data_IF_585274672288
#
_entry.id   IF_585274672288
#
_cell.length_a   1.000
_cell.length_b   1.000
_cell.length_c   1.000
_cell.angle_alpha   90.00
_cell.angle_beta   90.00
_cell.angle_gamma   90.00
#
_symmetry.space_group_name_H-M   'P 1'
#
loop_
_entity.id
_entity.type
_entity.pdbx_description
1 polymer ?
#
# COMPACT_ATOMS: atom_id res chain seq x y z
N UNK A 1 19.26 -12.99 -64.32
CA UNK A 1 18.56 -12.31 -63.24
C UNK A 1 17.52 -12.75 -62.06
N UNK A 2 18.20 -12.70 -61.08
CA UNK A 2 17.94 -13.84 -59.79
C UNK A 2 17.20 -12.47 -58.82
N UNK A 3 16.38 -12.61 -58.04
CA UNK A 3 15.69 -12.00 -56.95
C UNK A 3 14.66 -10.81 -56.70
N UNK A 4 14.23 -10.56 -55.73
CA UNK A 4 13.63 -10.69 -54.60
C UNK A 4 12.59 -10.82 -54.58
N UNK A 5 11.57 -11.46 -53.92
CA UNK A 5 10.42 -12.14 -53.37
C UNK A 5 10.26 -11.26 -51.74
N UNK A 6 10.10 -10.15 -51.70
CA UNK A 6 10.12 -9.70 -50.48
C UNK A 6 8.65 -10.50 -49.27
N UNK A 7 9.16 -11.12 -48.52
CA UNK A 7 8.04 -11.64 -47.63
C UNK A 7 8.35 -10.62 -46.22
N UNK A 8 7.12 -10.15 -46.02
CA UNK A 8 7.05 -9.62 -45.11
C UNK A 8 6.41 -10.31 -43.98
N UNK A 9 7.11 -10.81 -43.12
CA UNK A 9 7.22 -11.42 -41.39
C UNK A 9 6.03 -10.73 -40.68
N UNK A 10 4.92 -11.17 -40.88
CA UNK A 10 4.15 -10.82 -39.81
C UNK A 10 4.51 -11.16 -38.20
N UNK A 11 5.14 -10.30 -37.88
CA UNK A 11 5.46 -10.83 -36.31
C UNK A 11 4.67 -10.35 -35.32
N UNK A 12 3.89 -11.53 -34.85
CA UNK A 12 2.72 -11.61 -34.12
C UNK A 12 3.21 -11.24 -32.77
N UNK A 13 3.28 -9.92 -32.40
CA UNK A 13 3.26 -9.26 -30.87
C UNK A 13 2.40 -10.20 -30.02
N UNK A 14 2.67 -11.12 -29.40
CA UNK A 14 2.22 -11.34 -28.07
C UNK A 14 1.44 -10.65 -27.28
N UNK A 15 0.43 -10.32 -27.45
CA UNK A 15 -0.27 -9.08 -26.54
C UNK A 15 -0.18 -9.47 -25.22
N UNK A 16 1.09 -9.74 -24.68
CA UNK A 16 0.29 -9.93 -22.79
C UNK A 16 -0.81 -9.04 -22.46
N UNK A 17 -2.16 -9.75 -22.27
CA UNK A 17 -2.95 -9.13 -21.10
C UNK A 17 -2.35 -7.82 -20.16
N UNK A 18 -2.93 -6.69 -20.31
CA UNK A 18 -1.70 -5.67 -19.59
C UNK A 18 -2.45 -6.25 -18.18
N UNK A 19 -2.20 -6.59 -17.55
CA UNK A 19 -1.90 -6.97 -15.80
C UNK A 19 -2.27 -5.39 -15.22
N UNK A 20 -3.49 -4.07 -15.69
CA UNK A 20 -3.80 -3.38 -15.15
C UNK A 20 -3.50 -3.20 -13.57
N UNK A 21 -3.73 -4.17 -12.50
CA UNK A 21 -3.75 -4.44 -11.33
C UNK A 21 -2.76 -5.50 -11.32
N UNK A 22 -1.51 -4.81 -10.44
CA UNK A 22 -1.01 -5.80 -9.67
C UNK A 22 -1.74 -6.43 -8.52
N UNK A 23 -2.45 -7.34 -8.08
CA UNK A 23 -2.84 -7.73 -6.78
C UNK A 23 -1.82 -7.85 -5.84
N UNK A 24 -2.46 -7.28 -4.29
CA UNK A 24 -1.45 -7.33 -3.48
C UNK A 24 -2.15 -8.35 -2.28
N UNK A 25 -1.44 -9.16 -2.02
CA UNK A 25 -2.43 -10.58 -0.92
C UNK A 25 -2.23 -10.02 0.36
N UNK A 26 -2.92 -10.03 1.03
CA UNK A 26 -2.43 -9.70 2.24
C UNK A 26 -2.53 -11.02 3.11
N UNK A 27 -2.24 -11.41 4.11
CA UNK A 27 -1.82 -12.53 5.23
C UNK A 27 -1.60 -12.13 6.74
N UNK A 28 -1.80 -12.98 7.59
CA UNK A 28 -1.60 -13.07 9.00
C UNK A 28 -0.82 -12.20 9.16
N UNK A 29 0.46 -12.22 8.60
CA UNK A 29 1.55 -11.82 8.60
C UNK A 29 1.78 -9.87 8.72
N UNK A 30 0.67 -9.65 8.16
CA UNK A 30 0.14 -8.06 7.68
C UNK A 30 -0.77 -7.52 8.90
N UNK A 31 -0.87 -7.74 10.22
CA UNK A 31 -1.69 -8.19 10.83
C UNK A 31 -1.79 -6.74 11.90
N UNK A 32 -1.49 -5.72 10.96
CA UNK A 32 -1.40 -4.35 11.02
C UNK A 32 -0.62 -3.22 10.00
N UNK A 33 -1.38 -2.36 9.76
CA UNK A 33 -0.77 -1.46 8.76
C UNK A 33 0.17 -1.38 8.59
N UNK A 34 0.95 -0.80 9.88
CA UNK A 34 2.93 -0.49 9.92
C UNK A 34 3.72 -1.78 9.62
N UNK A 35 2.67 -3.45 9.74
CA UNK A 35 3.44 -4.79 9.27
C UNK A 35 2.82 -5.11 7.79
N UNK A 36 1.88 -4.15 7.38
CA UNK A 36 1.58 -4.58 5.58
C UNK A 36 2.85 -3.94 4.99
N UNK A 37 2.30 -4.21 3.50
CA UNK A 37 3.28 -3.65 2.44
C UNK A 37 2.59 -1.88 2.57
N UNK A 38 3.34 -1.38 1.83
CA UNK A 38 3.57 0.21 1.34
C UNK A 38 3.35 0.51 0.03
N UNK A 39 2.14 0.74 -0.39
CA UNK A 39 2.33 1.36 -2.21
C UNK A 39 2.84 2.83 -1.80
N UNK A 40 3.79 2.77 -2.54
CA UNK A 40 4.64 3.60 -3.00
C UNK A 40 4.08 5.06 -3.50
N UNK A 41 2.97 4.80 -4.75
CA UNK A 41 2.22 5.78 -5.01
C UNK A 41 0.77 5.37 -5.07
N UNK A 42 0.15 6.02 -4.08
CA UNK A 42 -1.41 5.94 -3.95
C UNK A 42 -2.45 6.40 -4.96
N UNK A 43 -2.12 6.68 -5.92
CA UNK A 43 -2.39 7.07 -7.44
C UNK A 43 -2.70 5.71 -8.06
N UNK A 44 -2.00 5.10 -7.98
CA UNK A 44 -1.62 3.48 -9.01
C UNK A 44 -2.46 2.24 -8.35
N UNK A 45 -3.32 2.04 -9.32
CA UNK A 45 -4.63 1.05 -9.12
C UNK A 45 -3.84 -0.18 -8.60
N UNK A 46 -4.22 -0.52 -7.61
CA UNK A 46 -3.99 -1.62 -6.76
C UNK A 46 -5.48 -2.00 -6.26
N UNK A 47 -4.94 -3.58 -6.60
CA UNK A 47 -6.69 -4.53 -5.91
C UNK A 47 -5.71 -5.11 -4.81
N UNK A 48 -6.05 -5.20 -3.54
CA UNK A 48 -5.82 -5.67 -2.24
C UNK A 48 -6.69 -6.98 -1.94
N UNK A 49 -5.90 -7.81 -1.71
CA UNK A 49 -6.85 -9.05 -1.41
C UNK A 49 -6.74 -9.64 0.11
N UNK A 50 -8.09 -9.46 1.10
CA UNK A 50 -7.45 -10.23 2.23
C UNK A 50 -8.44 -11.26 2.76
N UNK A 51 -7.87 -12.58 3.07
CA UNK A 51 -8.53 -13.43 3.39
C UNK A 51 -8.62 -13.77 5.14
N UNK A 52 -9.54 -13.49 5.76
CA UNK A 52 -10.12 -14.08 7.14
C UNK A 52 -10.66 -15.02 7.71
N UNK A 53 -9.92 -15.90 8.40
CA UNK A 53 -9.81 -17.45 9.04
C UNK A 53 -10.91 -17.33 9.99
N UNK A 54 -11.09 -16.13 11.06
CA UNK A 54 -12.10 -16.46 11.59
C UNK A 54 -12.80 -14.87 12.13
N UNK A 55 -13.51 -14.42 13.24
CA UNK A 55 -13.43 -13.38 13.87
C UNK A 55 -12.25 -12.22 14.35
N UNK A 56 -12.03 -10.89 14.13
CA UNK A 56 -11.36 -10.13 15.10
C UNK A 56 -9.91 -10.22 14.50
N UNK A 57 -9.59 -10.55 13.13
CA UNK A 57 -8.32 -10.90 12.49
C UNK A 57 -8.55 -9.66 12.17
N UNK A 58 -7.28 -8.83 11.79
CA UNK A 58 -6.83 -7.41 11.13
C UNK A 58 -5.95 -7.80 10.66
N UNK A 59 -5.86 -7.41 9.35
CA UNK A 59 -4.67 -7.11 7.97
C UNK A 59 -5.23 -5.57 7.53
N UNK A 60 -3.87 -5.27 7.51
CA UNK A 60 -3.55 -3.99 6.94
C UNK A 60 -2.25 -3.99 5.79
N UNK A 61 -2.66 -2.17 5.30
CA UNK A 61 -1.70 -2.25 4.49
C UNK A 61 -1.32 -0.33 4.41
N UNK A 62 -0.25 0.00 3.58
CA UNK A 62 -0.31 1.87 3.58
C UNK A 62 -0.20 2.15 2.34
N UNK A 63 -0.78 3.39 1.67
CA UNK A 63 -0.33 3.80 0.51
C UNK A 63 0.19 5.08 1.06
N UNK A 64 1.04 6.06 -0.13
CA UNK A 64 1.31 7.03 0.19
C UNK A 64 0.58 7.93 -0.90
N UNK A 65 0.33 9.00 -0.92
CA UNK A 65 -0.34 10.43 -1.46
C UNK A 65 0.35 11.61 -1.16
N UNK A 66 0.49 12.38 -2.21
CA UNK A 66 0.69 13.98 -1.76
C UNK A 66 -0.51 14.68 -1.85
N UNK A 67 -0.49 16.15 -1.33
CA UNK A 67 -1.63 17.06 -0.95
C UNK A 67 -2.21 17.39 -2.55
N UNK A 68 -3.39 17.66 -2.66
CA UNK A 68 -4.38 17.54 -3.89
C UNK A 68 -4.24 16.42 -4.59
N UNK A 69 -3.96 15.24 -4.11
CA UNK A 69 -4.30 13.73 -5.29
C UNK A 69 -5.76 13.50 -4.93
N UNK A 70 -5.95 12.09 -5.38
CA UNK A 70 -7.22 11.87 -4.80
C UNK A 70 -6.78 10.43 -3.94
N UNK A 71 -7.03 10.38 -2.39
CA UNK A 71 -7.24 9.27 -1.94
C UNK A 71 -8.80 8.44 -2.40
N UNK A 72 -8.52 7.36 -3.50
CA UNK A 72 -9.19 6.66 -4.04
C UNK A 72 -9.71 5.26 -3.12
N UNK A 73 -10.73 4.64 -2.73
CA UNK A 73 -11.20 3.72 -1.93
C UNK A 73 -12.13 2.80 -3.01
N UNK A 74 -12.05 1.20 -3.09
CA UNK A 74 -13.64 0.93 -2.97
C UNK A 74 -13.25 -0.14 -2.04
N UNK A 75 -14.23 -1.27 -2.11
CA UNK A 75 -14.67 -2.33 -1.23
C UNK A 75 -15.66 -3.00 -2.38
N UNK A 76 -14.95 -4.08 -2.21
CA UNK A 76 -16.08 -5.32 -3.39
C UNK A 76 -15.95 -7.19 -2.69
N UNK A 77 -16.83 -7.58 -2.73
CA UNK A 77 -16.98 -8.72 -2.47
C UNK A 77 -17.06 -10.00 -3.36
N UNK A 78 -16.54 -10.69 -3.73
CA UNK A 78 -17.28 -12.02 -4.75
C UNK A 78 -18.38 -12.24 -4.53
N UNK A 79 -19.00 -12.37 -5.76
CA UNK A 79 -20.53 -12.23 -6.03
C UNK A 79 -20.87 -13.88 -5.68
N UNK A 80 -20.24 -14.41 -5.02
CA UNK A 80 -20.77 -16.55 -4.79
C UNK A 80 -20.48 -16.60 -3.01
N UNK A 81 -21.08 -17.70 -2.64
CA UNK A 81 -21.31 -17.82 -1.49
C UNK A 81 -19.83 -18.51 -1.03
N UNK A 82 -19.45 -18.27 0.43
CA UNK A 82 -20.26 -17.62 1.19
C UNK A 82 -20.10 -16.36 1.11
N UNK A 83 -19.19 -15.52 0.61
CA UNK A 83 -19.57 -14.00 0.64
C UNK A 83 -20.63 -12.98 0.17
N UNK A 84 -20.96 -13.59 -0.67
CA UNK A 84 -22.26 -12.64 -1.14
C UNK A 84 -23.21 -13.10 -0.20
N UNK A 85 -23.32 -14.13 0.57
CA UNK A 85 -24.63 -13.86 1.92
C UNK A 85 -24.47 -13.38 3.02
N UNK A 86 -23.48 -12.83 2.71
CA UNK A 86 -22.44 -12.07 4.23
C UNK A 86 -23.50 -10.44 4.41
N UNK A 87 -23.95 -10.36 5.71
CA UNK A 87 -24.94 -9.52 6.02
C UNK A 87 -24.51 -8.48 6.12
N UNK A 88 -24.68 -7.19 5.99
CA UNK A 88 -23.71 -5.48 6.28
C UNK A 88 -22.97 -6.01 7.65
N UNK A 89 -23.89 -5.73 8.79
CA UNK A 89 -22.84 -6.53 10.08
C UNK A 89 -21.79 -7.28 10.33
N UNK A 90 -22.17 -8.21 9.00
CA UNK A 90 -21.20 -9.12 9.44
C UNK A 90 -19.98 -9.29 8.10
N UNK A 91 -19.70 -8.16 7.40
CA UNK A 91 -18.91 -8.06 6.45
C UNK A 91 -17.68 -7.38 7.77
N UNK A 92 -16.50 -7.75 7.14
CA UNK A 92 -15.24 -6.95 7.78
C UNK A 92 -14.83 -5.16 7.32
N UNK A 93 -14.54 -4.68 8.71
CA UNK A 93 -14.64 -3.33 8.70
C UNK A 93 -13.06 -2.69 8.19
N UNK A 94 -13.35 -2.21 7.18
CA UNK A 94 -12.11 -1.09 6.24
C UNK A 94 -12.18 0.38 7.44
N UNK A 95 -10.81 0.44 7.81
CA UNK A 95 -10.95 1.93 8.40
C UNK A 95 -9.67 2.51 7.85
N UNK A 96 -9.48 3.92 7.60
CA UNK A 96 -8.44 5.00 6.91
C UNK A 96 -8.10 5.65 7.95
N UNK A 97 -6.86 5.64 8.08
CA UNK A 97 -6.39 6.41 9.06
C UNK A 97 -5.29 7.77 8.40
N UNK A 98 -5.56 8.49 8.19
CA UNK A 98 -4.82 9.64 7.44
C UNK A 98 -3.70 10.25 8.22
N UNK A 99 -2.68 10.98 7.51
CA UNK A 99 -1.46 11.26 7.94
C UNK A 99 -1.26 11.80 9.22
N UNK A 100 -1.92 12.77 9.52
CA UNK A 100 -2.10 13.19 10.78
C UNK A 100 -2.62 12.53 11.88
N UNK A 101 -3.56 10.95 11.60
CA UNK A 101 -3.63 10.24 13.02
C UNK A 101 -5.44 10.03 12.31
N UNK A 102 -6.16 11.18 11.92
CA UNK A 102 -7.53 10.88 12.15
C UNK A 102 -8.30 9.83 11.68
N UNK A 103 -8.78 8.92 12.04
CA UNK A 103 -9.32 7.75 11.88
C UNK A 103 -10.48 7.93 11.00
N UNK A 104 -11.27 7.15 9.73
CA UNK A 104 -12.33 7.44 9.15
C UNK A 104 -13.09 5.66 9.07
N UNK A 105 -14.39 5.38 9.61
CA UNK A 105 -14.10 4.42 9.00
C UNK A 105 -15.88 4.40 7.57
N UNK A 106 -15.08 3.34 7.05
CA UNK A 106 -15.73 2.95 5.38
C UNK A 106 -16.86 2.77 5.68
N UNK A 107 -18.49 3.67 5.19
CA UNK A 107 -19.41 3.02 5.31
C UNK A 107 -19.76 2.36 4.20
N UNK A 108 -20.54 1.48 4.10
CA UNK A 108 -21.30 0.51 3.18
C UNK A 108 -22.48 0.98 2.86
N UNK A 109 -22.61 2.28 1.30
CA UNK A 109 -23.62 2.38 1.01
C UNK A 109 -24.36 1.75 -0.36
N UNK A 110 -23.49 1.20 -0.19
CA UNK A 110 -24.24 0.03 -1.82
C UNK A 110 -24.09 -1.52 -1.68
N UNK A 111 -25.38 -2.19 -2.71
CA UNK A 111 -24.58 -3.68 -2.91
C UNK A 111 -25.28 -3.76 -4.43
N UNK A 112 -24.05 -3.48 -5.28
CA UNK A 112 -24.41 -3.48 -6.91
C UNK A 112 -24.01 -4.68 -7.29
N UNK A 113 -24.26 -5.18 -8.33
CA UNK A 113 -23.27 -6.56 -9.07
C UNK A 113 -22.33 -5.50 -10.09
N UNK A 114 -20.98 -6.09 -10.14
CA UNK A 114 -20.39 -5.64 -11.45
C UNK A 114 -19.79 -7.28 -12.08
N UNK A 115 -20.04 -6.93 -13.50
CA UNK A 115 -18.97 -8.17 -13.87
C UNK A 115 -17.75 -7.58 -14.37
N UNK A 116 -16.40 -8.27 -14.06
CA UNK A 116 -15.40 -8.07 -14.60
C UNK A 116 -15.15 -9.24 -15.50
N UNK A 117 -14.78 -8.72 -17.10
CA UNK A 117 -14.41 -9.76 -17.99
C UNK A 117 -13.22 -10.56 -17.63
N UNK A 118 -12.48 -9.80 -17.56
CA UNK A 118 -10.67 -10.45 -17.61
C UNK A 118 -10.70 -11.54 -16.44
N UNK A 119 -11.51 -11.78 -15.09
CA UNK A 119 -11.13 -12.57 -14.30
C UNK A 119 -12.21 -13.65 -14.39
N UNK A 120 -13.45 -13.59 -15.18
CA UNK A 120 -14.74 -13.79 -15.87
C UNK A 120 -15.44 -14.29 -14.20
N UNK A 121 -15.50 -13.21 -13.47
CA UNK A 121 -15.62 -13.21 -12.09
C UNK A 121 -16.99 -11.47 -12.42
N UNK A 122 -17.97 -12.17 -11.26
CA UNK A 122 -19.38 -10.90 -10.43
C UNK A 122 -18.62 -10.61 -9.00
N UNK A 123 -18.61 -9.75 -8.50
CA UNK A 123 -18.51 -9.09 -7.98
C UNK A 123 -19.57 -8.45 -7.00
N UNK A 124 -19.73 -7.93 -5.64
CA UNK A 124 -20.56 -6.96 -5.21
C UNK A 124 -19.77 -5.74 -4.84
N UNK A 125 -20.26 -4.59 -5.33
CA UNK A 125 -19.69 -3.23 -5.06
C UNK A 125 -20.37 -2.84 -3.39
N UNK A 126 -19.81 -2.69 -2.49
CA UNK A 126 -20.24 -1.86 -1.20
C UNK A 126 -19.93 -0.69 -0.96
N UNK A 127 -18.65 -0.48 -1.18
CA UNK A 127 -18.37 1.26 -0.82
C UNK A 127 -17.73 1.53 -1.93
N UNK A 128 -17.77 2.72 -2.14
CA UNK A 128 -16.66 3.81 -3.04
C UNK A 128 -16.63 4.88 -2.34
N UNK A 129 -15.28 5.29 -1.81
CA UNK A 129 -15.04 6.58 -1.30
C UNK A 129 -13.90 6.79 -2.17
N UNK A 130 -13.74 8.33 -1.90
CA UNK A 130 -13.18 9.42 -2.53
C UNK A 130 -13.46 10.67 -1.44
N UNK A 131 -11.84 11.57 -1.57
CA UNK A 131 -11.30 12.31 -0.67
C UNK A 131 -10.03 12.70 -0.95
N UNK A 132 -10.02 14.61 -1.46
CA UNK A 132 -8.45 14.77 -1.51
C UNK A 132 -7.59 14.43 -0.34
N UNK A 133 -6.77 14.20 -0.98
CA UNK A 133 -5.61 13.85 -0.02
C UNK A 133 -4.65 14.80 0.52
N UNK A 134 -4.47 14.52 2.06
CA UNK A 134 -3.23 15.55 2.49
C UNK A 134 -1.91 15.12 2.18
N UNK A 135 -0.92 15.16 2.29
CA UNK A 135 0.31 14.74 1.78
C UNK A 135 1.12 13.46 3.32
N UNK A 136 1.33 12.26 3.07
CA UNK A 136 1.90 11.45 3.65
C UNK A 136 1.19 10.12 3.43
N UNK A 137 1.38 9.49 4.55
CA UNK A 137 1.13 8.29 4.04
C UNK A 137 -0.02 7.46 5.27
N UNK A 138 -0.97 7.55 4.25
CA UNK A 138 -2.74 6.90 4.70
C UNK A 138 -2.31 4.86 5.41
N UNK A 139 -3.37 4.85 6.35
CA UNK A 139 -3.03 3.43 6.83
C UNK A 139 -4.40 3.01 6.58
N UNK A 140 -4.56 1.58 6.08
CA UNK A 140 -5.43 0.89 5.43
C UNK A 140 -5.77 -0.14 6.49
N UNK A 141 -6.60 -0.61 7.68
CA UNK A 141 -7.03 -1.13 8.43
C UNK A 141 -8.23 -1.88 8.17
N UNK A 142 -8.13 -3.38 8.02
CA UNK A 142 -9.09 -4.18 7.16
C UNK A 142 -9.53 -5.50 8.86
N UNK A 143 -10.28 -5.37 9.10
CA UNK A 143 -10.60 -6.33 10.30
C UNK A 143 -12.13 -6.94 10.26
N UNK A 144 -12.25 -8.31 10.92
CA UNK A 144 -13.25 -9.67 9.88
C UNK A 144 -14.31 -9.39 11.52
N UNK A 145 -15.03 -9.10 11.06
CA UNK A 145 -16.41 -9.92 12.07
C UNK A 145 -16.38 -11.49 11.82
N UNK A 146 -16.47 -11.80 10.82
CA UNK A 146 -16.36 -13.56 10.72
C UNK A 146 -15.46 -14.66 10.05
N UNK A 147 -15.98 -15.25 9.47
CA UNK A 147 -14.49 -15.62 7.97
C UNK A 147 -15.45 -15.14 7.15
N UNK A 148 -14.69 -14.25 6.52
CA UNK A 148 -14.98 -13.61 4.97
C UNK A 148 -13.44 -13.40 4.12
N UNK A 149 -13.52 -13.41 2.63
CA UNK A 149 -12.70 -12.99 1.99
C UNK A 149 -12.97 -11.95 1.29
N UNK A 150 -12.64 -10.63 1.14
CA UNK A 150 -13.08 -9.48 0.62
C UNK A 150 -11.76 -8.66 0.05
N UNK A 151 -12.11 -7.75 -1.37
CA UNK A 151 -11.06 -7.05 -2.15
C UNK A 151 -11.65 -5.60 -2.28
N UNK A 152 -10.42 -4.64 -1.88
CA UNK A 152 -10.57 -3.26 -1.71
C UNK A 152 -9.73 -2.56 -2.87
N UNK A 153 -9.71 -1.53 -3.22
CA UNK A 153 -8.79 -1.06 -4.28
C UNK A 153 -8.81 0.14 -3.31
N UNK A 154 -7.31 0.61 -4.29
CA UNK A 154 -6.68 2.08 -3.88
C UNK A 154 -6.27 2.42 -5.44
N UNK A 155 -6.30 3.80 -5.85
CA UNK A 155 -5.77 4.24 -6.92
C UNK A 155 -6.78 4.30 -7.80
N UNK A 156 -6.45 4.72 -8.87
CA UNK A 156 -6.89 4.49 -10.15
C UNK A 156 -6.02 4.98 -11.53
N UNK A 157 -5.06 4.99 -11.24
CA UNK A 157 -4.24 5.05 -12.57
C UNK A 157 -3.66 3.13 -12.65
N UNK A 158 -4.44 3.29 -13.95
CA UNK A 158 -3.29 1.48 -14.12
C UNK A 158 -2.17 1.29 -14.79
N UNK A 159 -1.33 1.52 -14.28
CA UNK A 159 0.05 1.64 -14.47
C UNK A 159 0.60 0.59 -13.44
N UNK A 160 2.16 0.29 -14.13
CA UNK A 160 3.01 -0.39 -12.88
C UNK A 160 3.28 0.24 -11.55
N UNK A 161 3.23 0.02 -10.31
CA UNK A 161 3.07 0.68 -9.16
C UNK A 161 4.84 -0.35 -8.22
N UNK A 162 5.04 0.72 -7.65
CA UNK A 162 6.19 -0.20 -6.49
C UNK A 162 5.38 -0.52 -5.22
N UNK A 163 5.75 -1.70 -4.99
CA UNK A 163 5.11 -2.20 -3.54
C UNK A 163 6.22 -2.45 -2.56
N UNK A 164 6.47 -1.92 -1.26
CA UNK A 164 7.63 -2.53 -0.34
C UNK A 164 6.96 -2.94 0.98
N UNK A 165 7.55 -3.86 1.18
CA UNK A 165 7.26 -4.92 2.18
C UNK A 165 7.74 -4.19 3.51
N UNK A 166 7.05 -4.16 4.39
CA UNK A 166 7.79 -3.64 5.64
C UNK A 166 9.11 -5.08 6.11
N UNK A 167 9.94 -3.67 7.00
CA UNK A 167 11.51 -4.31 7.82
C UNK A 167 12.07 -4.71 6.79
N UNK A 168 12.27 -4.21 4.98
CA UNK A 168 12.68 -4.22 4.62
C UNK A 168 13.63 -3.32 3.49
N UNK A 169 15.04 -3.09 3.30
CA UNK A 169 15.38 -2.21 3.35
C UNK A 169 15.41 -2.21 1.66
N UNK A 170 14.35 -1.08 1.36
CA UNK A 170 14.21 -0.45 0.09
C UNK A 170 15.18 -0.18 -0.98
N UNK A 171 14.77 -1.08 -2.14
CA UNK A 171 15.89 -0.72 -3.16
C UNK A 171 15.64 0.56 -4.04
N UNK A 172 15.92 1.40 -2.88
CA UNK A 172 15.89 3.38 -3.64
C UNK A 172 16.97 3.59 -4.31
N UNK A 173 16.77 4.04 -5.25
CA UNK A 173 18.17 5.12 -6.04
C UNK A 173 17.70 6.91 -6.19
N UNK A 174 19.02 7.39 -5.51
CA UNK A 174 18.85 8.57 -5.67
C UNK A 174 18.10 9.04 -7.19
N UNK A 175 16.89 10.32 -7.03
CA UNK A 175 16.60 10.63 -8.55
C UNK A 175 17.29 11.78 -8.74
N UNK A 176 17.96 11.34 -10.19
CA UNK A 176 18.89 12.55 -10.60
C UNK A 176 17.88 13.86 -10.65
N UNK A 177 18.47 15.22 -9.96
CA UNK A 177 18.12 16.39 -9.61
C UNK A 177 17.50 16.84 -8.21
N UNK A 178 17.02 15.73 -7.46
CA UNK A 178 16.63 15.75 -6.12
C UNK A 178 17.00 14.61 -4.95
N UNK A 179 17.66 15.48 -3.99
CA UNK A 179 18.15 14.96 -2.51
C UNK A 179 16.55 14.93 -1.98
N UNK A 180 15.96 13.96 -2.10
CA UNK A 180 14.54 13.82 -1.34
C UNK A 180 14.33 12.53 -0.95
N UNK A 181 14.45 12.14 0.41
CA UNK A 181 13.85 10.57 0.83
C UNK A 181 11.81 10.72 0.44
N UNK A 182 11.87 10.08 -0.11
CA UNK A 182 10.31 10.01 -0.21
C UNK A 182 9.80 9.17 1.02
N UNK A 183 8.64 9.55 1.71
CA UNK A 183 7.86 9.28 2.60
C UNK A 183 7.55 7.95 2.99
N UNK A 184 7.41 7.47 1.66
CA UNK A 184 7.62 5.70 1.30
C UNK A 184 8.03 4.89 1.78
N UNK A 185 9.63 5.34 1.41
CA UNK A 185 10.76 4.53 1.60
C UNK A 185 10.96 4.72 2.59
N UNK A 186 10.88 5.54 3.55
CA UNK A 186 11.36 6.00 4.97
C UNK A 186 10.71 5.07 5.88
N UNK A 187 9.31 4.75 5.27
CA UNK A 187 8.44 4.13 6.57
C UNK A 187 8.45 3.19 5.96
N UNK A 188 9.24 2.25 4.58
CA UNK A 188 9.64 0.65 4.52
C UNK A 188 10.65 0.14 5.78
N UNK A 189 11.24 1.06 6.51
CA UNK A 189 11.71 0.61 7.33
C UNK A 189 11.46 0.57 8.75
N UNK A 190 10.05 0.61 8.87
CA UNK A 190 9.36 0.34 9.92
C UNK A 190 9.21 -1.14 10.30
N UNK A 191 9.20 -1.51 11.37
CA UNK A 191 9.87 -2.91 11.67
C UNK A 191 11.25 -3.92 11.72
N UNK A 192 11.89 -2.91 11.74
CA UNK A 192 13.27 -3.25 11.40
C UNK A 192 14.18 -3.50 12.52
N UNK A 193 15.15 -4.42 12.72
CA UNK A 193 16.57 -3.57 13.84
C UNK A 193 17.05 -2.55 13.69
N UNK A 194 17.16 -1.97 14.79
CA UNK A 194 17.97 -0.61 14.74
C UNK A 194 19.27 -0.74 13.67
N UNK A 195 20.31 -1.85 14.08
CA UNK A 195 21.39 -1.65 13.24
C UNK A 195 21.00 -2.20 11.98
N UNK A 196 20.09 -2.74 11.77
CA UNK A 196 19.92 -3.03 10.34
C UNK A 196 19.16 -1.87 9.39
N UNK A 197 18.31 -0.89 10.51
CA UNK A 197 18.08 0.20 9.45
C UNK A 197 18.76 1.21 9.30
N UNK A 198 20.05 1.34 10.51
CA UNK A 198 21.19 2.52 10.60
C UNK A 198 22.02 1.60 9.00
N UNK A 199 22.44 0.47 9.05
CA UNK A 199 22.88 -0.04 8.08
C UNK A 199 22.36 0.28 6.52
N UNK A 200 21.00 0.28 6.60
CA UNK A 200 19.74 0.50 5.50
C UNK A 200 20.35 1.86 4.92
N UNK A 201 19.95 2.64 5.74
CA UNK A 201 20.14 4.06 5.53
C UNK A 201 21.09 4.65 5.06
N UNK A 202 22.88 4.07 5.29
CA UNK A 202 24.03 4.19 4.99
C UNK A 202 24.27 3.64 4.12
N UNK A 203 23.82 2.61 3.47
CA UNK A 203 23.67 1.98 2.63
C UNK A 203 22.96 3.16 1.00
N UNK A 204 21.89 3.32 1.29
CA UNK A 204 21.14 4.46 0.95
C UNK A 204 21.57 5.75 0.68
N UNK A 205 23.02 6.15 0.90
CA UNK A 205 23.27 7.53 1.46
C UNK A 205 22.31 8.27 2.29
N UNK A 206 21.47 8.13 3.19
CA UNK A 206 20.66 8.81 3.88
C UNK A 206 21.28 9.07 4.88
N UNK A 207 20.98 10.24 5.76
CA UNK A 207 21.72 10.40 7.46
C UNK A 207 20.36 9.57 8.24
N UNK A 208 21.22 9.15 8.90
CA UNK A 208 20.21 8.34 10.08
C UNK A 208 20.42 9.24 11.47
N UNK A 209 19.02 9.42 12.13
CA UNK A 209 19.03 9.81 13.18
C UNK A 209 17.89 9.17 14.29
N UNK A 210 18.04 9.51 15.80
CA UNK A 210 17.42 8.79 16.50
C UNK A 210 16.62 9.72 17.06
N UNK A 211 15.29 10.01 16.75
CA UNK A 211 14.35 11.15 17.22
C UNK A 211 13.59 10.71 19.08
N UNK A 212 13.63 9.29 18.99
CA UNK A 212 13.20 8.38 20.29
C UNK A 212 13.49 7.22 20.33
N UNK A 213 13.76 6.68 21.72
CA UNK A 213 14.43 5.16 22.19
C UNK A 213 13.64 4.91 23.58
N UNK A 214 12.50 4.14 23.13
CA UNK A 214 12.34 3.36 24.78
C UNK A 214 11.88 4.12 25.33
N UNK A 215 11.31 5.25 24.79
CA UNK A 215 10.32 6.55 25.76
C UNK A 215 10.95 7.60 25.63
N UNK A 216 12.93 7.68 25.61
CA UNK A 216 13.45 8.51 26.02
C UNK A 216 13.34 9.64 24.33
N UNK A 217 13.43 10.53 24.53
CA UNK A 217 13.07 11.48 23.61
C UNK A 217 14.30 11.92 23.22
N UNK A 218 15.37 12.07 22.56
CA UNK A 218 16.25 13.18 22.01
C UNK A 218 16.29 14.12 21.23
N UNK A 219 17.40 15.47 21.95
CA UNK A 219 17.20 16.73 21.09
C UNK A 219 17.52 16.79 19.56
N UNK A 220 16.67 17.39 18.90
CA UNK A 220 17.06 17.45 17.43
C UNK A 220 17.05 19.10 17.06
N UNK A 221 17.69 18.90 15.91
CA UNK A 221 17.81 20.10 15.55
C UNK A 221 17.22 20.47 14.06
N UNK A 222 16.09 21.31 14.18
CA UNK A 222 15.07 21.58 13.27
C UNK A 222 15.29 22.40 11.69
N UNK A 223 16.49 21.40 10.98
CA UNK A 223 17.44 21.76 10.19
C UNK A 223 16.84 21.38 8.56
N UNK A 224 15.58 20.41 8.76
CA UNK A 224 14.60 20.43 7.63
C UNK A 224 15.13 20.10 6.25
N UNK A 225 16.21 18.97 6.52
CA UNK A 225 17.41 18.26 6.02
C UNK A 225 16.31 16.91 5.26
N UNK A 226 15.81 17.34 4.05
CA UNK A 226 15.93 16.08 3.24
C UNK A 226 16.38 14.76 3.16
N UNK A 227 17.44 14.63 2.88
CA UNK A 227 18.65 13.50 2.94
C UNK A 227 18.92 12.83 4.23
N UNK A 228 17.29 12.46 4.55
CA UNK A 228 17.68 12.50 6.67
C UNK A 228 16.71 12.22 7.07
N UNK A 229 16.94 10.75 7.75
CA UNK A 229 15.47 10.09 8.51
C UNK A 229 15.61 10.14 9.88
N UNK A 230 14.77 10.47 10.29
CA UNK A 230 14.51 10.04 12.03
C UNK A 230 13.11 9.29 12.39
N UNK A 231 14.22 8.48 12.78
CA UNK A 231 13.45 7.14 13.27
C UNK A 231 12.79 7.37 15.04
N UNK A 232 11.80 6.83 15.33
CA UNK A 232 11.33 6.41 15.99
C UNK A 232 11.71 4.32 17.14
N UNK A 233 12.10 4.53 17.81
CA UNK A 233 12.78 2.45 18.28
C UNK A 233 12.07 2.54 20.10
N UNK A 234 11.06 1.36 19.98
CA UNK A 234 10.87 0.80 20.85
C UNK A 234 11.22 -0.73 20.87
N UNK A 235 11.27 -0.98 21.99
CA UNK A 235 12.68 -2.51 22.12
C UNK A 235 13.31 -2.92 20.60
N UNK A 236 14.43 -2.19 20.70
CA UNK A 236 14.96 -2.20 19.41
C UNK A 236 14.38 -2.03 18.17
N UNK A 237 13.46 -2.43 18.01
CA UNK A 237 12.22 -2.12 16.78
C UNK A 237 12.02 -0.99 16.14
N UNK A 238 12.69 -0.36 15.06
CA UNK A 238 11.73 0.54 14.47
C UNK A 238 10.51 1.09 14.30
N UNK A 239 9.82 1.89 15.17
CA UNK A 239 8.25 2.27 15.05
C UNK A 239 7.94 2.93 14.48
N UNK A 240 8.62 4.22 13.38
CA UNK A 240 8.45 5.05 12.82
C UNK A 240 10.00 5.39 12.34
N UNK A 241 9.50 6.22 10.82
CA UNK A 241 10.72 6.46 10.65
C UNK A 241 9.98 7.78 9.65
N UNK A 242 10.61 8.81 9.72
CA UNK A 242 9.82 9.92 9.33
C UNK A 242 11.17 10.83 8.37
N UNK A 243 11.21 11.35 7.39
CA UNK A 243 12.00 12.31 6.52
C UNK A 243 11.71 13.61 7.18
N UNK A 244 13.24 13.95 7.61
CA UNK A 244 13.39 15.88 8.51
C UNK A 244 14.32 15.06 9.64
#
# INVERSE_FOLDING_TARGET
MAGLLLAMIFTISNLTPAYAHQPINLTAANSSANKGPIIVDGKVSFVIRANFTKPNQTQGFRAALQAGETLYFEYLIIDKAPENKLAKNKLPVATITDPTGKKMVIKFTERTKFYYPFLDTNFLYLAKYNQTALDGIYKFTLQSKVKAAIQVVVGTLETYGEVLSPATCPAWVEPIDEVKILPAYAEGLVGMKKEAAASCAEKLGWQYRIGQEDNQMFALTRDYRLDRITVSIKNGLITQSLVG
#
